data_IF_888011685937
#
_entry.id   IF_888011685937
#
_cell.length_a   1.000
_cell.length_b   1.000
_cell.length_c   1.000
_cell.angle_alpha   90.00
_cell.angle_beta   90.00
_cell.angle_gamma   90.00
#
_symmetry.space_group_name_H-M   'P 1'
#
loop_
_entity.id
_entity.type
_entity.pdbx_description
1 polymer ?
#
# COMPACT_ATOMS: atom_id res chain seq x y z
N UNK A 1 -29.19 -22.39 -14.32
CA UNK A 1 -29.98 -22.43 -12.70
C UNK A 1 -28.84 -21.64 -12.24
N UNK A 2 -29.15 -20.64 -11.35
CA UNK A 2 -28.59 -19.32 -11.06
C UNK A 2 -28.27 -20.23 -9.51
N UNK A 3 -26.78 -20.01 -9.06
CA UNK A 3 -26.58 -20.87 -7.65
C UNK A 3 -26.24 -19.08 -7.18
N UNK A 4 -27.07 -19.01 -5.84
CA UNK A 4 -26.63 -17.67 -5.31
C UNK A 4 -28.06 -16.41 -5.18
N UNK A 5 -28.74 -17.23 -3.91
CA UNK A 5 -29.72 -16.32 -3.49
C UNK A 5 -29.47 -15.07 -2.81
N UNK A 6 -29.65 -13.87 -2.98
CA UNK A 6 -29.57 -12.53 -2.78
C UNK A 6 -29.55 -12.54 -1.01
N UNK A 7 -28.99 -11.80 -0.40
CA UNK A 7 -29.23 -11.00 1.01
C UNK A 7 -30.32 -10.31 1.01
N UNK A 8 -31.11 -10.66 1.49
CA UNK A 8 -32.29 -9.48 1.91
C UNK A 8 -31.81 -8.65 3.20
N UNK A 9 -31.62 -7.37 2.75
CA UNK A 9 -31.18 -6.34 3.71
C UNK A 9 -32.78 -5.83 4.16
N UNK A 10 -32.77 -6.32 5.32
CA UNK A 10 -34.14 -5.90 6.05
C UNK A 10 -34.08 -4.08 6.31
N UNK A 11 -34.98 -3.63 5.41
CA UNK A 11 -34.59 -2.50 5.76
C UNK A 11 -36.15 -2.50 6.64
N UNK A 12 -35.99 -2.08 8.24
CA UNK A 12 -36.87 -2.04 9.11
C UNK A 12 -36.66 -0.53 9.71
N UNK A 13 -37.95 0.11 8.88
CA UNK A 13 -37.63 1.56 9.45
C UNK A 13 -39.01 1.95 10.94
N UNK A 14 -37.64 1.99 11.64
CA UNK A 14 -37.68 2.46 13.09
C UNK A 14 -39.48 3.18 13.21
N UNK A 15 -40.50 2.39 13.65
CA UNK A 15 -41.79 3.27 14.26
C UNK A 15 -41.53 2.74 15.46
N UNK A 16 -41.24 3.62 16.55
CA UNK A 16 -41.49 3.93 17.66
C UNK A 16 -42.86 3.90 18.07
N UNK A 17 -43.35 1.69 18.55
CA UNK A 17 -44.08 1.53 19.80
C UNK A 17 -43.25 1.29 20.98
N UNK A 18 -44.36 1.64 22.38
CA UNK A 18 -44.34 0.94 23.56
C UNK A 18 -43.84 -0.10 23.51
N UNK A 19 -43.32 -0.55 24.90
CA UNK A 19 -43.51 -1.66 26.07
C UNK A 19 -44.30 -2.84 26.12
N UNK A 20 -43.86 -3.88 25.41
CA UNK A 20 -44.87 -4.71 26.49
C UNK A 20 -43.12 -6.25 26.13
N UNK A 21 -43.34 -6.67 27.24
CA UNK A 21 -42.40 -7.90 27.53
C UNK A 21 -42.58 -9.12 26.89
N UNK A 22 -42.48 -9.91 25.58
CA UNK A 22 -42.87 -11.16 25.30
C UNK A 22 -41.73 -12.06 24.98
N UNK A 23 -41.86 -13.14 26.02
CA UNK A 23 -41.81 -13.88 26.20
C UNK A 23 -40.94 -15.00 24.89
N UNK A 24 -39.73 -15.32 25.35
CA UNK A 24 -38.60 -16.17 23.69
C UNK A 24 -38.50 -17.55 24.07
N UNK A 25 -38.81 -18.12 25.30
CA UNK A 25 -38.13 -19.45 25.70
C UNK A 25 -38.60 -20.57 24.79
N UNK A 26 -39.58 -20.42 24.02
CA UNK A 26 -40.79 -21.26 23.75
C UNK A 26 -40.33 -22.52 22.20
N UNK A 27 -39.62 -21.11 21.26
CA UNK A 27 -39.30 -21.92 20.20
C UNK A 27 -37.81 -22.40 19.12
N UNK A 28 -36.82 -22.48 20.77
CA UNK A 28 -35.61 -22.75 20.46
C UNK A 28 -35.34 -24.60 20.07
N UNK A 29 -36.58 -25.38 20.98
CA UNK A 29 -36.20 -26.85 20.94
C UNK A 29 -36.75 -27.10 19.27
N UNK A 30 -37.70 -26.58 18.73
CA UNK A 30 -38.04 -27.20 17.31
C UNK A 30 -36.91 -27.36 16.56
N UNK A 31 -36.22 -26.31 16.60
CA UNK A 31 -34.90 -26.01 15.31
C UNK A 31 -33.81 -27.41 15.51
N UNK A 32 -33.44 -27.18 17.06
CA UNK A 32 -32.78 -28.60 17.08
C UNK A 32 -32.82 -30.38 16.43
N UNK A 33 -34.03 -30.26 16.42
CA UNK A 33 -34.29 -31.86 16.20
C UNK A 33 -34.59 -31.88 14.51
N UNK A 34 -34.34 -30.88 13.66
CA UNK A 34 -34.66 -30.74 11.99
C UNK A 34 -33.36 -30.97 11.70
N UNK A 35 -32.02 -30.42 12.34
CA UNK A 35 -30.41 -30.38 11.85
C UNK A 35 -30.19 -31.79 12.16
N UNK A 36 -30.50 -32.56 13.27
CA UNK A 36 -29.78 -33.92 13.42
C UNK A 36 -30.14 -34.81 12.57
N UNK A 37 -31.47 -34.59 11.94
CA UNK A 37 -31.84 -35.87 10.92
C UNK A 37 -31.10 -35.43 9.67
N UNK A 38 -30.80 -34.33 9.57
CA UNK A 38 -30.11 -33.96 7.66
C UNK A 38 -28.54 -34.17 7.87
N UNK A 39 -28.07 -34.08 9.45
CA UNK A 39 -26.51 -34.84 9.35
C UNK A 39 -26.33 -36.13 9.76
N UNK A 40 -27.03 -36.61 9.92
CA UNK A 40 -27.65 -37.82 9.63
C UNK A 40 -27.20 -38.59 8.17
N UNK A 41 -28.06 -37.82 7.61
CA UNK A 41 -28.21 -38.40 5.68
C UNK A 41 -26.77 -38.14 5.38
N UNK A 42 -26.02 -37.45 5.62
CA UNK A 42 -24.61 -36.46 5.08
C UNK A 42 -23.60 -37.94 5.47
N UNK A 43 -23.88 -38.16 6.90
CA UNK A 43 -22.88 -38.96 7.13
C UNK A 43 -23.03 -40.80 6.76
N UNK A 44 -24.35 -41.02 6.40
CA UNK A 44 -24.64 -42.31 5.49
C UNK A 44 -23.90 -42.62 3.87
N UNK A 45 -23.58 -41.61 3.40
CA UNK A 45 -23.18 -41.52 1.86
C UNK A 45 -21.74 -42.05 1.72
N UNK A 46 -21.24 -42.38 2.76
CA UNK A 46 -19.65 -42.96 2.20
C UNK A 46 -19.42 -44.79 3.02
N UNK A 47 -20.72 -45.20 1.92
CA UNK A 47 -20.63 -46.46 2.32
C UNK A 47 -19.33 -47.39 1.23
N UNK A 48 -18.15 -47.33 1.32
CA UNK A 48 -17.79 -48.40 0.96
C UNK A 48 -17.67 -49.50 0.70
N UNK A 49 -18.27 -49.62 -1.21
CA UNK A 49 -18.38 -50.55 -1.76
C UNK A 49 -18.21 -50.25 -3.19
N UNK A 50 -17.30 -50.40 -4.03
CA UNK A 50 -16.74 -50.78 -5.33
C UNK A 50 -14.93 -51.19 -5.25
N UNK A 51 -14.88 -52.83 -5.46
CA UNK A 51 -14.22 -53.33 -6.89
C UNK A 51 -12.73 -53.12 -6.49
N UNK A 52 -12.20 -54.35 -5.81
CA UNK A 52 -10.78 -55.08 -6.02
C UNK A 52 -11.02 -55.86 -7.61
N UNK A 53 -10.11 -54.72 -8.36
CA UNK A 53 -9.56 -55.03 -9.95
C UNK A 53 -8.14 -54.82 -9.70
N UNK A 54 -7.44 -55.56 -9.16
CA UNK A 54 -6.03 -55.96 -9.90
C UNK A 54 -5.92 -55.77 -11.41
N UNK A 55 -4.85 -54.45 -11.54
CA UNK A 55 -4.09 -54.00 -12.39
C UNK A 55 -3.55 -54.62 -12.33
N UNK A 56 -2.53 -55.08 -13.71
CA UNK A 56 -1.17 -55.49 -13.49
C UNK A 56 -0.41 -54.56 -13.17
N UNK A 57 1.07 -54.68 -12.56
CA UNK A 57 1.86 -53.60 -12.09
C UNK A 57 2.92 -54.04 -13.51
N UNK A 58 2.66 -52.52 -14.65
CA UNK A 58 3.97 -52.48 -15.19
C UNK A 58 5.36 -52.08 -14.85
N UNK A 59 6.32 -51.84 -15.02
CA UNK A 59 7.43 -51.65 -14.36
C UNK A 59 7.75 -50.30 -15.05
N UNK A 60 7.08 -49.21 -13.84
CA UNK A 60 7.92 -47.90 -13.77
C UNK A 60 9.54 -47.55 -14.16
N UNK A 61 9.78 -47.01 -14.96
CA UNK A 61 11.30 -46.47 -15.01
C UNK A 61 11.73 -45.81 -14.04
N UNK A 62 13.06 -45.87 -13.18
CA UNK A 62 13.54 -45.90 -12.14
C UNK A 62 13.92 -44.05 -12.64
N UNK A 63 12.79 -43.41 -12.32
CA UNK A 63 13.48 -41.72 -12.89
C UNK A 63 14.05 -41.71 -10.75
N UNK A 64 15.36 -41.86 -10.63
CA UNK A 64 15.58 -40.61 -9.53
C UNK A 64 15.49 -39.16 -9.97
N UNK A 65 14.03 -39.47 -9.02
CA UNK A 65 13.56 -38.32 -8.64
C UNK A 65 13.29 -37.34 -7.57
N UNK A 66 14.66 -36.82 -6.73
CA UNK A 66 14.46 -36.45 -5.60
C UNK A 66 13.84 -35.39 -5.34
N UNK A 67 13.63 -34.44 -6.84
CA UNK A 67 13.49 -33.16 -7.18
C UNK A 67 11.93 -32.81 -6.79
N UNK A 68 10.94 -33.73 -6.52
CA UNK A 68 9.66 -33.65 -6.83
C UNK A 68 9.22 -33.09 -5.74
N UNK A 69 9.73 -32.70 -4.31
CA UNK A 69 8.64 -32.25 -2.98
C UNK A 69 10.05 -31.24 -2.81
N UNK A 70 9.95 -30.43 -3.36
CA UNK A 70 10.55 -28.99 -2.48
C UNK A 70 9.88 -28.41 -1.21
N UNK A 71 10.50 -28.72 -0.28
CA UNK A 71 9.90 -28.27 1.10
C UNK A 71 9.85 -26.69 1.32
N UNK A 72 8.37 -25.92 0.79
CA UNK A 72 7.89 -24.60 0.74
C UNK A 72 7.80 -24.06 2.32
N UNK A 73 8.08 -25.57 3.41
CA UNK A 73 7.96 -24.63 4.72
C UNK A 73 8.66 -23.47 5.06
N UNK A 74 9.81 -23.23 4.33
CA UNK A 74 10.46 -22.09 5.05
C UNK A 74 10.07 -20.66 3.91
N UNK A 75 8.95 -20.68 2.99
CA UNK A 75 8.89 -19.79 2.14
C UNK A 75 8.16 -18.46 3.36
N UNK A 76 8.82 -17.12 2.67
CA UNK A 76 8.27 -16.04 3.02
C UNK A 76 6.15 -15.59 3.08
N UNK A 77 6.17 -16.82 2.63
CA UNK A 77 4.20 -16.57 2.70
C UNK A 77 3.98 -17.50 3.54
N UNK A 78 4.61 -18.58 4.38
CA UNK A 78 4.24 -20.03 4.93
C UNK A 78 4.30 -19.59 6.22
N UNK A 79 5.34 -18.43 6.40
CA UNK A 79 5.63 -18.00 7.93
C UNK A 79 4.39 -17.00 7.88
N UNK A 80 3.38 -16.46 6.93
CA UNK A 80 2.75 -15.90 7.76
C UNK A 80 1.12 -15.75 7.46
N UNK A 81 1.03 -17.39 7.37
CA UNK A 81 -0.06 -17.88 7.73
C UNK A 81 -0.03 -18.14 9.12
N UNK A 82 -0.74 -17.76 10.12
CA UNK A 82 -0.79 -17.04 11.18
C UNK A 82 -1.09 -18.77 12.11
N UNK A 83 -0.39 -19.32 12.54
CA UNK A 83 -0.40 -20.17 13.95
C UNK A 83 -2.05 -19.94 14.46
N UNK A 84 -2.99 -20.22 13.61
CA UNK A 84 -4.71 -21.04 14.48
C UNK A 84 -3.86 -21.80 15.17
N UNK A 85 -4.12 -21.86 16.43
CA UNK A 85 -3.72 -22.90 17.63
C UNK A 85 -4.53 -24.22 17.52
N UNK A 86 -3.99 -25.16 16.66
CA UNK A 86 -4.51 -26.91 17.00
C UNK A 86 -3.71 -27.68 18.37
N UNK A 87 -4.74 -27.83 19.50
CA UNK A 87 -4.28 -28.56 19.96
C UNK A 87 -4.07 -29.99 20.02
N UNK A 88 -2.86 -30.02 20.19
CA UNK A 88 -2.57 -31.33 19.45
C UNK A 88 -0.80 -31.52 19.25
N UNK A 89 0.24 -30.62 18.74
CA UNK A 89 1.22 -30.75 17.88
C UNK A 89 2.05 -31.21 19.04
N UNK A 90 3.48 -31.91 18.39
CA UNK A 90 4.54 -31.97 19.25
C UNK A 90 5.01 -31.04 19.00
N UNK A 91 5.74 -30.64 20.21
CA UNK A 91 6.08 -29.41 20.37
C UNK A 91 8.36 -30.04 19.91
N UNK A 92 8.50 -29.26 18.93
CA UNK A 92 9.65 -30.07 18.75
C UNK A 92 10.41 -28.30 19.07
N UNK A 93 11.64 -29.07 20.31
CA UNK A 93 12.39 -27.54 20.60
C UNK A 93 14.14 -27.61 19.90
N UNK A 94 13.75 -26.49 19.47
CA UNK A 94 14.32 -25.57 18.20
C UNK A 94 15.54 -25.27 19.27
N UNK A 95 16.67 -26.35 19.04
CA UNK A 95 17.89 -25.84 19.59
C UNK A 95 18.70 -24.81 18.42
N UNK A 96 18.21 -23.60 19.29
CA UNK A 96 19.41 -22.68 18.80
C UNK A 96 20.58 -22.97 18.87
N UNK A 97 21.02 -23.31 17.74
CA UNK A 97 22.87 -22.95 17.43
C UNK A 97 23.21 -21.14 17.39
N UNK A 98 24.19 -20.93 18.09
CA UNK A 98 24.30 -19.57 17.83
C UNK A 98 25.41 -19.89 16.43
N UNK A 99 24.83 -19.03 15.41
CA UNK A 99 25.55 -18.54 14.20
C UNK A 99 26.23 -16.83 14.53
N UNK A 100 27.71 -16.52 14.83
CA UNK A 100 29.00 -16.20 15.00
C UNK A 100 29.12 -16.60 13.36
N UNK A 101 29.63 -15.14 12.83
CA UNK A 101 30.69 -14.77 12.02
C UNK A 101 30.44 -15.84 10.58
N UNK A 102 30.57 -14.96 9.46
CA UNK A 102 31.34 -15.00 8.27
C UNK A 102 30.46 -15.42 6.68
N UNK A 103 30.55 -14.45 5.83
CA UNK A 103 30.24 -14.63 4.80
C UNK A 103 29.20 -14.07 4.08
N UNK A 104 29.09 -13.04 3.60
CA UNK A 104 27.87 -12.93 2.64
C UNK A 104 27.92 -13.02 1.23
N UNK A 105 27.69 -14.25 0.86
CA UNK A 105 27.24 -14.39 -0.39
C UNK A 105 25.97 -14.65 -0.56
N UNK A 106 25.25 -13.64 -1.88
CA UNK A 106 24.10 -13.73 -2.85
C UNK A 106 22.97 -14.84 -2.12
N UNK A 107 21.93 -13.76 -1.63
CA UNK A 107 20.29 -14.48 -2.32
C UNK A 107 19.80 -14.01 -3.11
N UNK A 108 19.24 -14.78 -4.20
CA UNK A 108 18.58 -14.39 -5.22
C UNK A 108 17.07 -14.10 -4.93
N UNK A 109 16.95 -13.12 -5.49
CA UNK A 109 15.33 -12.64 -5.77
C UNK A 109 14.51 -13.98 -7.38
N UNK A 110 13.58 -13.97 -7.24
CA UNK A 110 12.68 -14.90 -8.30
C UNK A 110 12.80 -14.28 -9.56
N UNK A 111 13.77 -15.45 -10.06
CA UNK A 111 13.44 -15.69 -11.77
C UNK A 111 12.71 -15.24 -12.57
N UNK A 112 12.26 -14.37 -13.47
CA UNK A 112 11.74 -13.89 -14.45
C UNK A 112 12.03 -15.09 -15.20
N UNK A 113 11.45 -15.78 -16.10
CA UNK A 113 12.12 -17.19 -17.14
C UNK A 113 12.87 -15.59 -18.21
N UNK A 114 13.99 -16.07 -18.79
CA UNK A 114 14.25 -15.60 -20.22
C UNK A 114 14.52 -14.46 -20.31
N UNK A 115 15.29 -13.19 -19.80
CA UNK A 115 16.27 -12.31 -20.53
C UNK A 115 17.78 -12.83 -20.27
N UNK A 116 18.45 -13.80 -20.33
CA UNK A 116 19.77 -13.89 -20.13
C UNK A 116 20.19 -13.18 -21.36
N UNK A 117 20.38 -11.78 -21.05
CA UNK A 117 21.80 -11.18 -21.64
C UNK A 117 22.75 -11.96 -21.93
N UNK A 118 23.09 -12.30 -22.56
CA UNK A 118 23.83 -13.11 -22.91
C UNK A 118 25.31 -11.94 -22.45
N UNK A 119 26.33 -13.05 -21.23
CA UNK A 119 27.20 -12.48 -20.55
C UNK A 119 28.25 -12.24 -22.39
N UNK A 120 28.22 -10.85 -22.96
CA UNK A 120 28.85 -10.78 -23.76
C UNK A 120 30.24 -10.17 -22.67
N UNK A 121 31.37 -11.29 -23.35
CA UNK A 121 32.96 -11.21 -22.73
C UNK A 121 33.11 -9.41 -22.24
N UNK A 122 34.03 -9.07 -21.41
CA UNK A 122 33.87 -7.48 -21.42
C UNK A 122 35.40 -7.35 -22.63
N UNK A 123 35.72 -6.13 -23.45
CA UNK A 123 36.01 -5.64 -24.24
C UNK A 123 37.65 -5.11 -22.97
N UNK A 124 38.74 -6.07 -22.75
CA UNK A 124 39.26 -4.97 -22.35
C UNK A 124 40.42 -4.18 -23.49
N UNK A 125 39.45 -4.02 -24.31
CA UNK A 125 39.63 -2.91 -25.44
C UNK A 125 39.25 -1.63 -25.11
N UNK A 126 40.02 -0.62 -24.08
CA UNK A 126 40.08 0.36 -24.47
C UNK A 126 39.16 1.20 -23.50
N UNK A 127 39.12 1.40 -21.83
CA UNK A 127 38.82 2.77 -20.87
C UNK A 127 39.25 3.74 -21.64
N UNK A 128 39.52 3.85 -22.57
CA UNK A 128 40.05 4.67 -23.39
C UNK A 128 38.74 5.57 -23.98
N UNK A 129 39.06 4.47 -25.35
CA UNK A 129 37.57 4.19 -26.33
C UNK A 129 36.45 4.42 -25.36
N UNK A 130 36.06 4.11 -24.33
CA UNK A 130 34.97 4.12 -23.78
C UNK A 130 35.22 5.92 -23.08
N UNK A 131 36.26 6.17 -22.51
CA UNK A 131 36.04 7.46 -22.23
C UNK A 131 35.80 8.63 -23.15
N UNK A 132 36.61 8.48 -24.25
CA UNK A 132 36.35 9.16 -25.80
C UNK A 132 34.62 8.85 -26.11
N UNK A 133 33.90 8.00 -26.38
CA UNK A 133 32.48 7.87 -26.56
C UNK A 133 31.64 8.82 -25.03
N UNK A 134 32.23 8.37 -24.15
CA UNK A 134 31.44 9.59 -22.95
C UNK A 134 31.73 10.42 -23.30
N UNK A 135 33.36 11.68 -23.43
CA UNK A 135 33.44 13.09 -23.52
C UNK A 135 32.12 13.39 -25.23
N UNK A 136 32.16 12.02 -26.09
CA UNK A 136 31.37 12.71 -27.10
C UNK A 136 29.85 12.64 -26.86
N UNK A 137 29.23 11.77 -25.88
CA UNK A 137 27.62 11.76 -25.77
C UNK A 137 28.08 13.28 -24.20
N UNK A 138 28.48 13.47 -23.68
CA UNK A 138 29.00 14.94 -22.76
C UNK A 138 28.99 16.17 -24.02
N UNK A 139 29.73 16.18 -25.26
CA UNK A 139 29.50 17.56 -25.74
C UNK A 139 28.17 17.25 -26.98
N UNK A 140 27.58 15.90 -27.45
CA UNK A 140 25.88 16.37 -27.52
C UNK A 140 24.81 16.62 -26.59
N UNK A 141 25.12 16.23 -25.34
CA UNK A 141 24.53 16.83 -24.25
C UNK A 141 24.98 18.53 -24.24
N UNK A 142 25.71 18.61 -24.01
CA UNK A 142 26.13 20.08 -23.72
C UNK A 142 25.39 20.84 -25.25
N UNK A 143 25.30 20.33 -25.98
CA UNK A 143 24.21 21.20 -26.98
C UNK A 143 23.05 20.93 -27.64
N UNK A 144 22.51 20.17 -26.69
CA UNK A 144 20.95 19.74 -26.20
C UNK A 144 20.44 19.05 -25.02
N UNK A 145 20.92 19.76 -23.95
CA UNK A 145 20.59 19.75 -22.53
C UNK A 145 18.97 19.02 -22.39
N UNK A 146 18.34 19.64 -22.68
CA UNK A 146 16.56 18.89 -22.93
C UNK A 146 16.47 17.64 -23.51
N UNK A 147 17.56 17.28 -24.42
CA UNK A 147 16.81 16.06 -25.08
C UNK A 147 16.90 14.82 -24.47
N UNK A 148 15.99 14.50 -23.76
CA UNK A 148 15.30 12.62 -22.90
C UNK A 148 16.11 11.93 -23.85
N UNK A 149 16.18 12.09 -24.99
CA UNK A 149 16.17 10.43 -25.31
C UNK A 149 17.51 10.46 -25.72
N UNK A 150 18.56 11.70 -25.98
CA UNK A 150 19.96 11.73 -25.28
C UNK A 150 20.76 11.35 -24.07
N UNK A 151 20.14 11.89 -23.45
CA UNK A 151 20.16 11.57 -21.90
C UNK A 151 19.93 9.65 -21.95
N UNK A 152 19.14 9.51 -21.86
CA UNK A 152 18.59 7.91 -21.79
C UNK A 152 19.77 7.17 -22.61
N UNK A 153 20.15 7.28 -23.49
CA UNK A 153 21.63 6.51 -24.58
C UNK A 153 22.26 6.72 -23.41
N UNK A 154 22.76 7.99 -23.23
CA UNK A 154 24.01 8.00 -22.40
C UNK A 154 23.73 7.56 -21.33
N UNK A 155 22.62 7.67 -20.23
CA UNK A 155 23.11 6.78 -19.03
C UNK A 155 22.86 5.29 -19.84
N UNK A 156 22.41 4.17 -20.05
CA UNK A 156 22.36 3.33 -20.72
C UNK A 156 23.74 2.57 -21.46
N UNK A 157 24.64 3.80 -21.67
CA UNK A 157 25.82 3.79 -21.91
C UNK A 157 27.05 3.51 -20.40
N UNK A 158 26.58 4.60 -19.65
CA UNK A 158 27.41 4.39 -18.68
C UNK A 158 27.07 3.67 -17.59
N UNK A 159 25.86 2.66 -17.90
CA UNK A 159 25.44 1.52 -16.84
C UNK A 159 26.17 0.12 -17.80
N UNK A 160 26.60 0.55 -18.99
CA UNK A 160 26.97 -0.68 -19.57
C UNK A 160 28.64 -1.18 -19.68
N UNK A 161 28.92 0.60 -19.90
CA UNK A 161 30.38 0.83 -20.00
C UNK A 161 31.08 1.79 -18.53
N UNK A 162 30.26 2.60 -18.07
CA UNK A 162 31.17 3.17 -16.89
C UNK A 162 30.86 2.67 -15.53
N UNK A 163 31.56 3.01 -14.88
CA UNK A 163 31.37 2.66 -13.21
C UNK A 163 29.81 2.83 -13.03
N UNK A 164 29.91 1.73 -11.78
CA UNK A 164 27.92 1.71 -11.46
C UNK A 164 27.83 3.36 -10.77
N UNK A 165 28.25 4.22 -10.44
CA UNK A 165 28.44 5.49 -9.46
C UNK A 165 28.20 6.51 -10.87
N UNK A 166 29.26 6.13 -11.69
CA UNK A 166 28.68 7.35 -13.13
C UNK A 166 27.38 7.34 -13.97
N UNK A 167 26.59 5.96 -13.43
CA UNK A 167 25.15 5.97 -13.69
C UNK A 167 24.46 6.81 -13.48
N UNK A 168 24.58 6.55 -12.12
CA UNK A 168 23.74 7.53 -11.18
C UNK A 168 23.81 8.76 -11.28
N UNK A 169 25.35 9.50 -11.51
CA UNK A 169 25.75 10.73 -11.64
C UNK A 169 24.85 11.22 -12.67
N UNK A 170 24.83 10.62 -13.67
CA UNK A 170 24.41 10.92 -15.26
C UNK A 170 22.62 10.69 -14.90
N UNK A 171 21.96 9.91 -14.26
CA UNK A 171 20.65 10.05 -13.76
C UNK A 171 20.23 11.24 -13.29
N UNK A 172 21.59 11.53 -12.25
CA UNK A 172 21.24 12.85 -11.26
C UNK A 172 21.12 14.19 -12.06
N UNK A 173 21.78 14.30 -13.26
CA UNK A 173 22.27 15.60 -13.67
C UNK A 173 20.95 15.69 -15.00
N UNK A 174 20.59 14.41 -15.54
CA UNK A 174 19.44 14.00 -16.34
C UNK A 174 18.50 14.20 -15.81
N UNK A 175 17.87 13.97 -14.88
CA UNK A 175 16.74 14.39 -14.01
C UNK A 175 16.94 16.15 -13.75
N UNK A 176 17.93 16.37 -13.40
CA UNK A 176 17.77 18.18 -12.49
C UNK A 176 17.68 18.91 -13.59
N UNK A 177 18.28 18.95 -15.37
CA UNK A 177 18.55 19.49 -16.67
C UNK A 177 17.01 19.62 -17.27
N UNK A 178 16.33 18.13 -17.09
CA UNK A 178 15.22 17.89 -18.12
C UNK A 178 14.02 18.12 -17.48
N UNK A 179 13.80 17.76 -15.89
CA UNK A 179 12.80 17.99 -15.03
C UNK A 179 11.81 16.52 -15.53
N UNK A 180 12.45 15.45 -16.43
CA UNK A 180 11.41 14.40 -17.04
C UNK A 180 11.40 13.07 -15.76
N UNK A 181 9.79 12.99 -15.23
CA UNK A 181 9.51 11.97 -14.50
C UNK A 181 10.21 10.47 -14.81
N UNK A 182 10.27 10.12 -16.14
CA UNK A 182 10.92 8.78 -16.49
C UNK A 182 12.55 8.81 -15.69
N UNK A 183 13.22 9.83 -16.13
CA UNK A 183 14.73 9.86 -15.57
C UNK A 183 14.80 9.86 -13.77
N UNK A 184 13.97 10.96 -13.36
CA UNK A 184 13.75 10.47 -11.74
C UNK A 184 13.65 9.30 -11.28
N UNK A 185 12.68 8.64 -12.18
CA UNK A 185 12.47 6.79 -11.44
C UNK A 185 13.57 6.30 -11.82
N UNK A 186 14.74 6.62 -13.16
CA UNK A 186 15.96 5.66 -12.95
C UNK A 186 17.01 6.13 -11.82
N UNK A 187 17.18 7.45 -11.63
CA UNK A 187 17.80 7.84 -10.55
C UNK A 187 17.34 7.46 -9.53
N UNK A 188 16.22 6.79 -9.17
CA UNK A 188 15.63 6.57 -7.86
C UNK A 188 15.94 4.46 -8.13
N UNK A 189 15.83 4.40 -8.65
CA UNK A 189 16.20 2.91 -9.12
C UNK A 189 17.33 2.10 -8.89
N UNK A 190 18.60 2.99 -9.70
CA UNK A 190 20.11 3.59 -9.27
C UNK A 190 20.51 3.64 -7.91
N UNK A 191 19.71 4.95 -7.25
CA UNK A 191 20.25 5.12 -5.94
C UNK A 191 19.69 3.88 -4.82
N UNK A 192 19.04 3.59 -5.19
CA UNK A 192 17.98 1.88 -4.63
C UNK A 192 19.06 0.76 -4.34
N UNK A 193 19.80 0.77 -5.79
CA UNK A 193 21.05 -0.37 -5.56
C UNK A 193 22.08 0.42 -4.93
N UNK A 194 22.58 1.27 -5.14
CA UNK A 194 24.11 1.69 -4.85
C UNK A 194 23.66 2.00 -3.27
N UNK A 195 22.71 2.69 -2.39
CA UNK A 195 23.21 3.31 -1.45
C UNK A 195 22.23 2.15 -0.08
N UNK A 196 23.38 2.71 1.07
CA UNK A 196 22.30 1.49 1.68
C UNK A 196 20.48 2.41 2.21
N UNK A 197 19.83 1.51 2.34
CA UNK A 197 18.08 2.05 2.94
C UNK A 197 18.55 3.36 3.27
N UNK A 198 19.13 3.86 4.48
CA UNK A 198 19.01 4.96 5.42
C UNK A 198 18.88 6.00 4.04
N UNK A 199 20.14 5.94 3.61
CA UNK A 199 20.90 6.96 3.09
C UNK A 199 20.04 7.12 1.61
N UNK A 200 19.29 6.36 1.10
CA UNK A 200 18.00 6.10 0.31
C UNK A 200 17.10 7.35 0.83
N UNK A 201 16.66 6.51 1.77
CA UNK A 201 14.97 7.62 2.13
C UNK A 201 15.87 8.94 2.37
N UNK A 202 16.96 9.35 3.01
CA UNK A 202 17.77 10.83 3.04
C UNK A 202 17.48 11.64 1.74
N UNK A 203 18.11 10.81 1.07
CA UNK A 203 18.38 11.37 0.05
C UNK A 203 16.79 11.68 -1.03
N UNK A 204 16.21 10.45 -0.89
CA UNK A 204 14.42 11.05 -1.25
C UNK A 204 14.18 12.05 -0.76
N UNK A 205 14.11 11.95 0.99
CA UNK A 205 13.50 13.19 1.57
C UNK A 205 14.01 14.43 0.79
N UNK A 206 15.49 15.00 0.79
CA UNK A 206 16.01 15.80 0.00
C UNK A 206 15.17 16.35 -1.26
N UNK A 207 15.25 15.39 -2.24
CA UNK A 207 14.92 15.41 -3.24
C UNK A 207 13.57 16.09 -3.76
N UNK A 208 13.05 15.21 -2.48
CA UNK A 208 11.18 15.97 -3.08
C UNK A 208 11.13 17.64 -2.33
N UNK A 209 11.87 17.48 -1.02
CA UNK A 209 12.02 19.06 -0.52
C UNK A 209 11.99 20.02 -1.54
N UNK A 210 13.18 19.34 -2.52
CA UNK A 210 13.70 20.42 -3.13
C UNK A 210 12.74 20.66 -4.10
N UNK A 211 11.76 19.55 -4.90
CA UNK A 211 10.47 19.59 -5.42
C UNK A 211 9.27 20.60 -4.98
N UNK A 212 8.90 20.05 -3.85
CA UNK A 212 8.27 21.05 -3.03
C UNK A 212 8.56 22.65 -2.97
N UNK A 213 9.73 22.59 -2.90
CA UNK A 213 10.23 24.05 -2.74
C UNK A 213 9.86 25.06 -4.07
N UNK A 214 10.34 24.16 -4.97
CA UNK A 214 10.36 24.22 -6.53
C UNK A 214 8.83 25.11 -6.76
N UNK A 215 7.68 23.72 -6.44
CA UNK A 215 6.42 23.87 -6.64
C UNK A 215 5.91 25.34 -6.23
N UNK A 216 6.30 25.53 -5.13
CA UNK A 216 5.94 26.53 -3.91
C UNK A 216 6.16 28.54 -4.16
N UNK A 217 7.32 28.22 -5.36
CA UNK A 217 7.59 29.53 -6.53
C UNK A 217 6.26 29.99 -6.91
N UNK A 218 5.51 31.34 -5.96
CA UNK A 218 3.94 32.06 -6.96
C UNK A 218 4.72 32.27 -8.13
N UNK A 219 4.64 32.07 -9.28
CA UNK A 219 4.59 32.45 -10.69
C UNK A 219 4.61 33.86 -10.91
N UNK A 220 3.38 34.51 -10.37
CA UNK A 220 3.01 36.30 -10.31
C UNK A 220 3.81 37.06 -9.33
N UNK A 221 4.65 37.22 -8.64
CA UNK A 221 5.19 37.85 -7.62
C UNK A 221 6.54 37.18 -7.43
N UNK A 222 7.30 36.21 -7.91
CA UNK A 222 8.68 35.63 -7.82
C UNK A 222 9.20 35.67 -5.74
N UNK A 223 7.91 35.89 -4.93
CA UNK A 223 8.12 35.92 -3.43
C UNK A 223 7.75 33.94 -3.65
N UNK A 224 8.79 33.57 -2.52
CA UNK A 224 7.86 32.38 -1.72
C UNK A 224 7.43 33.03 -0.87
N UNK A 225 5.95 32.69 -1.05
CA UNK A 225 5.05 33.16 -0.15
C UNK A 225 5.04 32.20 0.88
N UNK A 226 5.90 32.74 1.59
CA UNK A 226 6.30 32.56 3.67
C UNK A 226 4.81 32.44 4.27
N UNK A 227 4.08 31.69 3.43
CA UNK A 227 2.64 31.66 4.78
C UNK A 227 3.20 30.40 5.66
N UNK A 228 3.51 31.54 6.79
CA UNK A 228 4.01 30.26 7.95
C UNK A 228 3.22 28.79 7.98
N UNK A 229 4.22 27.86 7.98
CA UNK A 229 4.01 26.73 8.92
C UNK A 229 4.04 26.66 10.04
N UNK A 230 3.34 27.39 10.37
CA UNK A 230 3.06 27.18 12.25
C UNK A 230 2.70 25.57 12.13
N UNK A 231 3.33 24.48 12.58
CA UNK A 231 2.94 23.36 13.47
C UNK A 231 2.47 22.23 11.91
N UNK A 232 3.45 21.75 11.03
CA UNK A 232 3.56 20.49 10.85
C UNK A 232 4.84 19.86 10.40
N UNK A 233 5.43 19.95 11.53
CA UNK A 233 6.78 19.30 12.25
C UNK A 233 6.21 17.56 12.73
N UNK A 234 6.75 16.56 11.98
CA UNK A 234 6.55 14.96 12.24
C UNK A 234 6.73 14.86 13.40
N UNK A 235 5.18 14.09 13.34
CA UNK A 235 5.37 13.83 15.40
C UNK A 235 5.44 12.15 15.05
N UNK A 236 6.89 11.90 15.61
CA UNK A 236 7.17 10.33 15.52
C UNK A 236 6.14 9.29 16.09
N UNK A 237 5.41 8.67 15.35
CA UNK A 237 4.23 7.79 15.88
C UNK A 237 4.94 6.90 17.11
N UNK A 238 5.44 6.42 18.14
CA UNK A 238 5.49 5.54 18.56
C UNK A 238 3.84 4.94 18.77
N UNK A 239 2.99 4.27 18.66
CA UNK A 239 1.51 3.85 18.69
C UNK A 239 2.19 2.81 20.08
N UNK A 240 1.31 3.75 21.66
CA UNK A 240 1.22 2.59 22.52
C UNK A 240 0.20 1.41 22.22
N UNK A 241 0.51 0.19 22.50
CA UNK A 241 -0.80 -0.90 22.44
C UNK A 241 -1.47 -0.62 23.30
N UNK A 242 -2.62 -0.22 23.45
CA UNK A 242 -3.88 -0.09 24.45
C UNK A 242 -4.27 -1.59 24.86
N UNK A 243 -3.76 -1.43 25.95
CA UNK A 243 -4.27 -2.57 27.35
C UNK A 243 -5.56 -1.50 27.66
N UNK A 244 -6.55 -1.83 27.42
CA UNK A 244 -7.74 -2.30 28.30
C UNK A 244 -7.95 -1.24 29.46
N UNK A 245 -8.38 -0.13 29.39
CA UNK A 245 -8.68 0.56 30.60
C UNK A 245 -10.31 1.58 30.19
N UNK A 246 -11.16 0.30 30.97
CA UNK A 246 -13.26 0.63 30.96
C UNK A 246 -12.31 1.59 31.82
N UNK A 247 -13.29 2.62 31.57
CA UNK A 247 -13.07 4.55 31.64
C UNK A 247 -14.21 4.57 32.11
N UNK A 248 -15.61 4.09 32.66
CA UNK A 248 -16.75 4.63 33.12
C UNK A 248 -16.36 5.81 34.16
N UNK A 249 -16.81 6.85 33.85
CA UNK A 249 -17.22 7.96 34.81
C UNK A 249 -18.52 8.32 35.37
N UNK A 250 -17.91 7.42 36.31
CA UNK A 250 -19.68 8.20 37.00
C UNK A 250 -19.09 9.66 37.76
N UNK A 251 -19.96 10.49 37.41
CA UNK A 251 -20.31 12.21 37.91
C UNK A 251 -20.90 11.54 39.22
N UNK A 252 -19.98 11.68 39.92
CA UNK A 252 -20.17 11.68 41.88
C UNK A 252 -19.30 12.67 41.71
N UNK A 253 -20.59 13.84 42.36
CA UNK A 253 -20.57 14.57 43.06
C UNK A 253 -19.81 14.78 44.56
N UNK A 254 -18.72 15.37 44.54
CA UNK A 254 -18.01 16.04 45.48
C UNK A 254 -18.30 17.64 46.07
N UNK A 255 -18.63 17.04 47.17
CA UNK A 255 -18.64 18.63 48.37
C UNK A 255 -17.60 19.76 47.77
N UNK A 256 -17.98 20.59 48.77
CA UNK A 256 -17.00 22.33 48.40
C UNK A 256 -16.06 21.97 48.98
N UNK A 257 -14.97 23.10 48.54
CA UNK A 257 -13.47 22.95 48.42
C UNK A 257 -13.51 24.50 49.82
N UNK A 258 -13.49 23.99 50.98
CA UNK A 258 -12.69 24.34 51.76
C UNK A 258 -12.11 25.95 51.88
N UNK A 259 -13.19 26.54 52.84
CA UNK A 259 -12.10 27.52 53.86
C UNK A 259 -10.71 28.06 53.92
N UNK A 260 -10.82 29.10 52.72
CA UNK A 260 -9.45 30.45 53.37
C UNK A 260 -10.28 30.97 54.06
N UNK A 261 -9.21 30.50 55.63
CA UNK A 261 -8.88 31.90 56.45
C UNK A 261 -8.50 33.11 56.00
N UNK A 262 -8.84 34.04 56.26
CA UNK A 262 -8.43 35.47 56.13
C UNK A 262 -7.29 35.42 57.82
N UNK A 263 -6.15 35.74 57.40
CA UNK A 263 -5.41 36.27 58.24
C UNK A 263 -5.34 37.66 58.51
N UNK A 264 -5.98 38.22 59.75
CA UNK A 264 -6.12 39.82 60.25
C UNK A 264 -4.73 40.40 60.38
N UNK A 265 -4.79 41.48 60.33
CA UNK A 265 -3.71 42.43 59.84
C UNK A 265 -4.31 43.03 61.66
N UNK A 266 -3.62 42.70 62.71
CA UNK A 266 -3.68 43.31 64.07
C UNK A 266 -2.82 44.83 63.84
N UNK A 267 -3.40 45.88 63.45
CA UNK A 267 -2.28 47.25 63.33
C UNK A 267 -3.67 47.98 64.09
N UNK A 268 -3.36 49.22 64.92
CA UNK A 268 -3.98 50.10 65.56
C UNK A 268 -4.42 51.24 65.04
N UNK A 269 -5.82 51.64 65.82
CA UNK A 269 -6.39 52.38 65.71
C UNK A 269 -5.82 53.75 65.73
N UNK A 270 -5.44 54.28 64.97
CA UNK A 270 -5.32 55.41 64.52
C UNK A 270 -6.50 56.41 64.13
N UNK A 271 -7.07 57.17 65.22
CA UNK A 271 -8.39 58.13 64.70
C UNK A 271 -7.75 58.99 63.73
N UNK A 272 -7.84 59.62 62.47
CA UNK A 272 -8.01 60.85 61.73
C UNK A 272 -8.86 60.92 60.95
N UNK A 273 -10.08 61.18 61.27
CA UNK A 273 -11.30 61.94 61.11
C UNK A 273 -10.49 63.42 60.85
N UNK A 274 -10.34 64.00 59.95
CA UNK A 274 -11.29 65.40 59.30
C UNK A 274 -10.53 65.73 58.38
N UNK A 275 -11.27 65.89 56.77
CA UNK A 275 -11.13 66.81 56.07
C UNK A 275 -10.34 66.29 55.03
N UNK A 276 -11.49 65.79 53.85
CA UNK A 276 -11.60 66.42 52.30
C UNK A 276 -12.86 65.56 52.25
N UNK A 277 -14.26 66.51 52.62
CA UNK A 277 -15.51 66.01 52.29
C UNK A 277 -15.34 66.83 50.56
N UNK A 278 -16.23 65.54 49.94
CA UNK A 278 -16.89 66.04 48.36
C UNK A 278 -15.90 66.49 47.35
N UNK A 279 -15.67 65.64 46.25
CA UNK A 279 -16.13 65.93 45.07
C UNK A 279 -15.43 64.56 44.21
N UNK A 280 -14.35 63.78 44.77
CA UNK A 280 -13.62 62.94 44.14
C UNK A 280 -14.59 61.37 43.97
N UNK A 281 -15.39 60.87 45.08
CA UNK A 281 -16.28 59.71 45.04
C UNK A 281 -16.96 59.43 44.36
N UNK A 282 -17.36 60.28 43.25
CA UNK A 282 -18.34 59.87 42.31
C UNK A 282 -17.71 60.00 40.94
N UNK A 283 -16.42 60.52 40.76
CA UNK A 283 -15.65 60.63 39.76
C UNK A 283 -15.60 59.11 40.04
N UNK A 284 -14.55 57.98 41.32
CA UNK A 284 -14.31 56.89 40.99
C UNK A 284 -14.86 56.24 40.77
N UNK A 285 -16.85 55.99 41.33
CA UNK A 285 -17.40 55.20 40.97
C UNK A 285 -17.87 54.93 39.55
N UNK A 286 -18.27 55.87 39.04
CA UNK A 286 -18.38 56.01 37.47
C UNK A 286 -17.08 55.66 37.18
N UNK A 287 -15.87 55.65 37.20
CA UNK A 287 -14.41 55.01 36.27
C UNK A 287 -15.04 53.60 36.86
N UNK A 288 -15.22 53.11 37.99
CA UNK A 288 -15.19 51.63 37.75
C UNK A 288 -16.17 51.01 37.62
N UNK A 289 -17.34 51.72 36.80
CA UNK A 289 -18.59 51.12 36.35
C UNK A 289 -17.69 51.21 34.49
N UNK A 290 -17.30 52.25 34.23
CA UNK A 290 -17.25 52.21 33.07
C UNK A 290 -15.78 51.13 32.67
N UNK A 291 -14.93 50.47 33.29
CA UNK A 291 -13.82 49.51 33.85
C UNK A 291 -14.64 48.07 33.63
N UNK A 292 -15.65 48.20 34.17
CA UNK A 292 -16.54 46.65 34.54
C UNK A 292 -17.18 46.41 33.14
N UNK A 293 -18.04 47.61 32.77
CA UNK A 293 -18.44 47.49 31.04
C UNK A 293 -17.57 47.54 30.12
N UNK A 294 -15.87 48.25 30.03
CA UNK A 294 -15.40 47.60 29.42
C UNK A 294 -14.75 46.24 29.22
N UNK A 295 -14.58 45.60 30.44
CA UNK A 295 -14.43 44.70 30.44
C UNK A 295 -15.21 43.21 30.08
N UNK A 296 -16.72 43.99 30.45
CA UNK A 296 -17.90 43.07 30.60
C UNK A 296 -18.07 42.90 28.54
N UNK A 297 -17.75 44.04 27.81
CA UNK A 297 -17.49 44.59 26.42
C UNK A 297 -16.77 43.37 25.75
N UNK A 298 -15.48 43.74 26.23
CA UNK A 298 -14.09 42.17 25.93
C UNK A 298 -14.45 40.92 25.86
N UNK A 299 -15.08 40.45 27.55
CA UNK A 299 -15.44 39.22 27.71
C UNK A 299 -16.53 38.88 26.66
N UNK A 300 -17.38 39.55 25.94
CA UNK A 300 -18.45 39.18 25.16
C UNK A 300 -17.88 39.18 23.61
N UNK A 301 -16.97 40.14 23.16
CA UNK A 301 -16.45 39.68 21.91
C UNK A 301 -15.49 38.75 22.17
N UNK A 302 -14.30 38.32 22.72
CA UNK A 302 -13.46 37.40 22.88
C UNK A 302 -14.45 35.89 23.12
N UNK A 303 -15.64 35.77 24.11
CA UNK A 303 -16.56 34.77 23.83
C UNK A 303 -17.07 34.63 22.18
N UNK A 304 -17.43 35.82 21.68
CA UNK A 304 -18.15 35.48 20.46
C UNK A 304 -16.70 35.20 18.81
N UNK A 305 -15.80 35.30 19.35
CA UNK A 305 -14.27 35.61 18.51
C UNK A 305 -14.39 33.50 18.66
N UNK A 306 -14.40 33.37 20.04
CA UNK A 306 -14.01 32.47 20.03
C UNK A 306 -15.26 30.81 19.46
N UNK A 307 -16.18 31.39 19.53
CA UNK A 307 -17.67 30.55 19.27
C UNK A 307 -17.23 31.11 17.16
N UNK A 308 -17.06 31.69 16.62
CA UNK A 308 -16.51 32.26 15.34
C UNK A 308 -15.35 31.03 14.95
N UNK A 309 -14.76 30.93 15.88
CA UNK A 309 -13.26 29.91 15.67
C UNK A 309 -13.68 28.29 15.59
N UNK A 310 -14.65 28.33 16.29
CA UNK A 310 -14.99 26.78 17.01
C UNK A 310 -15.53 26.29 16.28
N UNK A 311 -16.55 27.05 15.24
CA UNK A 311 -17.72 26.49 13.92
C UNK A 311 -16.54 26.50 12.93
N UNK A 312 -15.79 27.67 12.76
CA UNK A 312 -15.19 27.38 11.46
C UNK A 312 -13.88 26.24 11.67
N UNK A 313 -13.64 25.69 12.71
CA UNK A 313 -12.85 24.75 12.71
C UNK A 313 -13.58 23.51 12.23
N UNK A 314 -15.07 23.26 13.26
CA UNK A 314 -15.72 22.45 12.57
C UNK A 314 -15.97 22.14 11.26
N UNK A 315 -16.65 23.48 10.75
CA UNK A 315 -16.86 23.63 9.05
C UNK A 315 -15.88 22.75 8.40
N UNK A 316 -14.21 23.27 8.73
CA UNK A 316 -13.39 22.92 8.19
C UNK A 316 -12.89 21.25 8.54
N UNK A 317 -13.07 20.66 9.21
CA UNK A 317 -12.87 18.97 9.52
C UNK A 317 -14.13 18.30 8.69
N UNK A 318 -15.67 19.00 8.65
CA UNK A 318 -16.45 18.57 8.07
C UNK A 318 -16.23 18.41 6.49
N UNK A 319 -15.92 19.43 5.90
CA UNK A 319 -15.31 19.70 4.29
C UNK A 319 -14.49 18.57 4.28
N UNK A 320 -13.15 18.06 5.33
CA UNK A 320 -12.16 17.59 5.24
C UNK A 320 -12.32 15.78 5.04
N UNK A 321 -13.95 15.63 5.63
CA UNK A 321 -14.63 14.32 5.58
C UNK A 321 -15.05 13.82 4.65
N UNK A 322 -15.86 15.25 4.04
CA UNK A 322 -16.61 14.69 2.85
C UNK A 322 -15.70 14.65 1.84
N UNK A 323 -14.52 15.64 1.20
CA UNK A 323 -13.50 14.97 0.34
C UNK A 323 -13.18 13.83 0.70
N UNK A 324 -12.65 13.40 1.37
CA UNK A 324 -12.08 11.88 1.97
C UNK A 324 -13.12 11.15 1.61
N UNK A 325 -14.27 11.26 2.14
CA UNK A 325 -15.51 10.23 1.45
C UNK A 325 -15.80 10.14 -0.07
N UNK A 326 -15.84 11.20 -0.72
CA UNK A 326 -15.83 11.33 -2.12
C UNK A 326 -14.80 10.83 -2.95
N UNK A 327 -13.37 10.81 -1.90
CA UNK A 327 -12.06 10.53 -2.75
C UNK A 327 -12.61 8.51 -2.77
N UNK A 328 -12.36 8.42 -1.26
CA UNK A 328 -12.53 6.91 -1.13
C UNK A 328 -13.73 6.35 -1.91
N UNK A 329 -14.99 6.88 -2.12
CA UNK A 329 -16.11 6.39 -2.84
C UNK A 329 -15.56 6.51 -4.48
N UNK A 330 -14.39 7.29 -5.22
CA UNK A 330 -14.46 7.10 -6.50
C UNK A 330 -13.02 6.23 -6.66
N UNK A 331 -12.27 6.15 -5.49
CA UNK A 331 -11.53 4.97 -5.32
C UNK A 331 -11.88 3.66 -5.67
N UNK A 332 -12.91 3.17 -4.68
CA UNK A 332 -13.38 2.09 -5.42
C UNK A 332 -14.48 1.84 -6.48
N UNK A 333 -15.07 2.83 -6.89
CA UNK A 333 -15.89 2.55 -8.03
C UNK A 333 -14.25 2.45 -9.21
N UNK A 334 -13.30 2.90 -9.35
CA UNK A 334 -12.43 2.77 -9.70
C UNK A 334 -11.60 1.62 -10.32
N UNK A 335 -11.45 1.01 -8.76
CA UNK A 335 -11.58 -0.44 -8.42
C UNK A 335 -12.14 -1.46 -8.89
N UNK A 336 -13.39 -1.58 -8.84
CA UNK A 336 -14.55 -1.97 -9.70
C UNK A 336 -14.77 -2.02 -10.51
N UNK A 337 -14.14 -0.84 -11.59
CA UNK A 337 -14.38 -0.94 -12.78
C UNK A 337 -13.02 -1.91 -13.46
N UNK A 338 -12.10 -1.68 -12.70
CA UNK A 338 -10.93 -2.04 -12.85
C UNK A 338 -10.63 -3.91 -13.17
N UNK A 339 -11.24 -3.90 -11.79
CA UNK A 339 -11.99 -5.78 -11.10
C UNK A 339 -12.99 -6.28 -12.20
N UNK A 340 -13.97 -5.48 -13.18
CA UNK A 340 -14.65 -5.59 -13.95
C UNK A 340 -14.21 -6.34 -15.49
N UNK A 341 -12.93 -5.41 -15.76
CA UNK A 341 -12.39 -5.48 -16.79
C UNK A 341 -11.51 -6.71 -17.24
N UNK A 342 -10.49 -7.14 -15.84
CA UNK A 342 -9.84 -8.08 -15.96
C UNK A 342 -10.69 -9.60 -15.43
N UNK A 343 -11.94 -9.15 -15.06
CA UNK A 343 -13.13 -10.35 -14.96
C UNK A 343 -13.89 -10.56 -16.62
N UNK A 344 -13.44 -9.72 -17.24
CA UNK A 344 -13.77 -9.89 -18.92
C UNK A 344 -12.37 -10.50 -19.39
N UNK A 345 -11.91 -10.31 -19.56
CA UNK A 345 -10.14 -10.60 -20.30
C UNK A 345 -10.45 -11.92 -20.05
N UNK A 346 -9.98 -12.21 -18.83
CA UNK A 346 -10.36 -14.16 -18.33
C UNK A 346 -11.58 -14.84 -18.62
N UNK A 347 -12.38 -14.21 -19.35
CA UNK A 347 -13.91 -14.95 -19.77
C UNK A 347 -14.02 -14.91 -21.24
N UNK A 348 -12.69 -13.81 -22.00
CA UNK A 348 -12.81 -13.78 -23.01
C UNK A 348 -11.23 -14.79 -23.52
N UNK A 349 -10.49 -14.96 -22.84
CA UNK A 349 -9.02 -15.83 -22.97
C UNK A 349 -9.32 -16.89 -23.26
N UNK A 350 -10.02 -17.54 -22.88
CA UNK A 350 -10.47 -19.19 -22.90
C UNK A 350 -10.98 -19.24 -24.34
N UNK A 351 -11.95 -18.79 -24.85
CA UNK A 351 -11.94 -18.27 -26.13
C UNK A 351 -11.17 -18.25 -27.14
N UNK A 352 -10.54 -17.25 -27.32
CA UNK A 352 -9.38 -17.04 -27.99
C UNK A 352 -8.75 -18.29 -27.81
N UNK A 353 -7.97 -18.96 -26.61
CA UNK A 353 -7.83 -19.90 -26.88
C UNK A 353 -7.93 -21.41 -27.54
N UNK A 354 -8.84 -21.51 -27.61
CA UNK A 354 -10.03 -22.32 -28.13
C UNK A 354 -9.61 -21.93 -29.61
N UNK A 355 -9.95 -20.89 -29.75
CA UNK A 355 -10.03 -20.98 -31.76
C UNK A 355 -8.59 -20.66 -31.95
N UNK A 356 -7.83 -20.44 -31.25
CA UNK A 356 -5.98 -20.66 -31.57
C UNK A 356 -5.86 -22.29 -31.97
N UNK A 357 -6.04 -22.90 -30.77
CA UNK A 357 -6.21 -24.56 -30.84
C UNK A 357 -6.63 -25.22 -32.04
N UNK A 358 -8.06 -24.50 -32.47
CA UNK A 358 -8.40 -25.19 -33.49
C UNK A 358 -7.54 -24.67 -34.97
N UNK A 359 -7.10 -23.44 -35.18
CA UNK A 359 -6.06 -23.35 -35.94
C UNK A 359 -5.21 -24.00 -36.00
N UNK A 360 -4.06 -24.26 -35.26
CA UNK A 360 -2.89 -25.18 -35.14
C UNK A 360 -3.09 -26.35 -35.30
N UNK A 361 -4.64 -27.38 -34.43
CA UNK A 361 -5.41 -28.58 -34.99
C UNK A 361 -5.44 -28.13 -36.81
N UNK A 362 -6.27 -27.74 -37.38
CA UNK A 362 -5.77 -27.34 -39.05
C UNK A 362 -4.65 -27.40 -39.25
N UNK A 363 -3.66 -26.78 -39.13
CA UNK A 363 -2.32 -26.70 -39.53
C UNK A 363 -1.28 -27.90 -39.51
N UNK A 364 -1.52 -28.36 -38.47
CA UNK A 364 -1.23 -30.04 -38.19
C UNK A 364 -1.63 -31.32 -39.61
N UNK A 365 -2.98 -30.95 -39.36
CA UNK A 365 -3.38 -31.74 -40.40
C UNK A 365 -2.83 -31.46 -41.92
N UNK A 366 -2.85 -30.26 -42.48
CA UNK A 366 -2.39 -30.01 -43.54
C UNK A 366 -0.59 -30.22 -43.73
N UNK A 367 -0.21 -29.90 -42.99
CA UNK A 367 1.35 -30.45 -42.68
C UNK A 367 1.28 -32.32 -42.95
N UNK A 368 0.47 -32.80 -42.56
CA UNK A 368 0.05 -34.58 -42.29
C UNK A 368 -0.11 -34.81 -43.66
N UNK A 369 -0.73 -33.81 -44.56
CA UNK A 369 -1.45 -33.99 -45.76
C UNK A 369 -0.15 -33.89 -46.92
N UNK A 370 0.70 -32.91 -46.32
CA UNK A 370 1.86 -32.61 -47.80
C UNK A 370 3.08 -33.73 -47.64
N UNK A 371 2.88 -33.86 -45.86
CA UNK A 371 4.37 -34.92 -45.93
C UNK A 371 2.92 -36.46 -46.35
N UNK A 372 2.23 -36.93 -46.66
CA UNK A 372 1.72 -38.00 -47.18
C UNK A 372 1.60 -37.63 -48.52
N UNK A 373 1.76 -36.69 -49.36
CA UNK A 373 1.62 -35.73 -50.53
C UNK A 373 2.93 -36.15 -51.40
N UNK A 374 4.41 -35.67 -50.29
CA UNK A 374 5.61 -35.89 -50.58
C UNK A 374 6.47 -37.40 -50.73
N UNK A 375 5.69 -38.24 -49.51
CA UNK A 375 6.11 -39.63 -49.90
C UNK A 375 5.46 -40.14 -51.18
N UNK A 376 4.55 -39.65 -51.57
CA UNK A 376 3.72 -40.57 -52.37
C UNK A 376 4.67 -40.08 -54.07
N UNK A 377 4.96 -38.97 -54.07
CA UNK A 377 6.07 -38.35 -55.15
C UNK A 377 7.06 -39.16 -55.03
N UNK A 378 8.28 -39.33 -53.78
CA UNK A 378 9.28 -39.85 -53.82
C UNK A 378 8.96 -41.62 -53.72
N UNK A 379 7.88 -42.04 -54.08
CA UNK A 379 7.38 -43.70 -54.26
C UNK A 379 7.44 -43.42 -55.49
N UNK A 380 6.60 -42.44 -55.98
CA UNK A 380 6.73 -42.41 -58.15
C UNK A 380 8.08 -42.27 -58.29
N UNK A 381 8.54 -41.50 -58.01
CA UNK A 381 9.61 -40.96 -58.89
C UNK A 381 10.77 -42.10 -58.20
N UNK A 382 10.41 -43.13 -57.30
CA UNK A 382 11.89 -44.61 -57.06
C UNK A 382 10.95 -45.40 -58.04
N UNK A 383 9.42 -45.08 -58.75
CA UNK A 383 9.37 -46.37 -59.94
C UNK A 383 9.18 -46.21 -60.86
N UNK A 384 9.93 -44.55 -61.56
CA UNK A 384 9.70 -44.20 -62.93
C UNK A 384 11.53 -44.62 -62.74
N UNK A 385 12.68 -44.56 -61.91
CA UNK A 385 13.90 -45.07 -61.99
C UNK A 385 14.31 -46.63 -62.27
N UNK A 386 13.26 -47.06 -61.39
CA UNK A 386 13.07 -48.88 -61.47
C UNK A 386 12.61 -48.96 -63.27
N UNK A 387 11.61 -48.81 -63.75
CA UNK A 387 11.47 -49.00 -64.98
C UNK A 387 12.21 -48.35 -65.97
N UNK A 388 13.52 -47.52 -65.97
CA UNK A 388 14.35 -47.19 -66.84
C UNK A 388 14.08 -46.06 -67.49
N UNK A 389 12.75 -45.56 -67.53
CA UNK A 389 11.92 -43.85 -67.65
C UNK A 389 13.52 -42.70 -67.62
N UNK A 390 14.41 -42.55 -67.30
CA UNK A 390 15.26 -41.55 -66.85
C UNK A 390 16.10 -41.63 -66.81
#
# INVERSE_FOLDING_TARGET
MALFPAYVSNDTKETYVEDEPVRWEANSQVISESNNAMEAQLLASDTEDENDKCMQTESKPVVNNDDFYVDCKMDRGNLRVSTLYYPGRPQYECRARTLGGGGRASGRAPRRYFRRRASEPPPAAGSEAAAERAAAFRRLLHDAPHDIALWERYIDFQERFGAERAAAEACGEAARRTGARRLRARLYAALRRDLPARQYIERLRNDLAEEFEAAWKCLSCNNVTRRERSNLLMRSTQIPLDDNMNMSYEIESQAPISSYKPCTPTTPAASVRDCVALETGATFHTFTQELHKTLEEWRSDMNNTLTVFKENIKSTLHDWRDEMEASITKLNDDLKFALNGIREDICTLPAEHECLKHQTTGISHDDSELKAFTQFLSAEQDDLKKNGMT
#
